data_IF_379999789349
#
_entry.id   IF_379999789349
#
_cell.length_a   1.000
_cell.length_b   1.000
_cell.length_c   1.000
_cell.angle_alpha   90.00
_cell.angle_beta   90.00
_cell.angle_gamma   90.00
#
_symmetry.space_group_name_H-M   'P 1'
#
loop_
_entity.id
_entity.type
_entity.pdbx_description
1 polymer ?
#
# COMPACT_ATOMS: atom_id res chain seq x y z
N UNK A 1 -9.82 -10.47 -9.07
CA UNK A 1 -10.58 -9.54 -9.93
C UNK A 1 -11.16 -8.63 -8.10
N UNK A 2 -11.15 -7.13 -8.15
CA UNK A 2 -11.72 -6.55 -7.05
C UNK A 2 -13.37 -7.19 -7.26
N UNK A 3 -14.21 -7.30 -6.20
CA UNK A 3 -15.52 -7.14 -6.49
C UNK A 3 -15.91 -5.85 -6.74
N UNK A 4 -16.84 -5.95 -7.48
CA UNK A 4 -18.26 -4.48 -7.42
C UNK A 4 -18.56 -4.17 -5.97
N UNK A 5 -18.53 -2.97 -5.82
CA UNK A 5 -18.86 -1.74 -6.22
C UNK A 5 -17.38 -1.00 -7.03
N UNK A 6 -15.90 -0.97 -6.56
CA UNK A 6 -15.16 -0.27 -6.37
C UNK A 6 -14.63 -0.22 -7.97
N UNK A 7 -14.42 0.65 -8.65
CA UNK A 7 -13.74 1.17 -10.05
C UNK A 7 -12.12 0.53 -9.71
N UNK A 8 -11.43 1.20 -9.22
CA UNK A 8 -10.12 0.94 -8.36
C UNK A 8 -9.74 -0.41 -8.00
N UNK A 9 -8.41 -0.41 -8.92
CA UNK A 9 -7.64 -1.58 -8.76
C UNK A 9 -6.21 -1.33 -8.15
N UNK A 10 -5.78 -1.97 -7.09
CA UNK A 10 -4.38 -1.84 -7.20
C UNK A 10 -3.36 -3.33 -7.35
N UNK A 11 -2.50 -3.08 -8.07
CA UNK A 11 -1.82 -4.36 -8.50
C UNK A 11 -0.84 -4.32 -8.57
N UNK A 12 0.38 -5.19 -7.96
CA UNK A 12 1.26 -5.31 -7.83
C UNK A 12 2.37 -6.34 -8.03
N UNK A 13 3.79 -6.49 -8.62
CA UNK A 13 4.44 -7.68 -9.29
C UNK A 13 5.24 -7.76 -8.34
N UNK A 14 5.34 -6.85 -7.24
CA UNK A 14 6.46 -6.76 -6.19
C UNK A 14 7.67 -5.65 -6.56
N UNK A 15 7.76 -5.28 -7.94
CA UNK A 15 8.48 -4.11 -8.31
C UNK A 15 7.80 -2.43 -8.76
N UNK A 16 6.46 -3.15 -9.31
CA UNK A 16 6.15 -2.06 -9.87
C UNK A 16 4.49 -2.03 -8.91
N UNK A 17 3.48 -0.94 -8.80
CA UNK A 17 2.47 -0.66 -8.31
C UNK A 17 1.68 0.02 -9.50
N UNK A 18 0.58 -0.33 -9.62
CA UNK A 18 -0.85 -0.13 -11.03
C UNK A 18 -1.41 0.27 -10.00
N UNK A 19 -1.84 1.54 -10.05
CA UNK A 19 -3.42 1.93 -9.72
C UNK A 19 -4.61 2.17 -11.12
N UNK A 20 -5.16 1.24 -11.30
CA UNK A 20 -6.05 1.36 -12.40
C UNK A 20 -7.41 1.99 -12.17
N UNK A 21 -7.81 2.99 -12.80
CA UNK A 21 -9.11 2.97 -12.47
C UNK A 21 -10.46 2.40 -13.83
N UNK A 22 -10.99 1.71 -13.37
CA UNK A 22 -11.77 1.18 -14.82
C UNK A 22 -12.76 2.08 -15.55
N UNK A 23 -13.12 3.13 -14.65
CA UNK A 23 -14.08 3.73 -14.69
C UNK A 23 -14.05 5.16 -15.94
N UNK A 24 -12.42 5.80 -15.11
CA UNK A 24 -11.53 6.41 -16.12
C UNK A 24 -10.49 5.97 -17.18
N UNK A 25 -10.58 4.78 -16.77
CA UNK A 25 -9.88 3.99 -18.12
C UNK A 25 -8.44 4.39 -18.07
N UNK A 26 -7.68 4.68 -16.60
CA UNK A 26 -6.30 4.80 -16.07
C UNK A 26 -5.86 4.24 -15.63
N UNK A 27 -4.70 4.13 -16.00
CA UNK A 27 -3.44 3.43 -15.14
C UNK A 27 -2.17 4.18 -14.74
N UNK A 28 -2.47 4.62 -13.77
CA UNK A 28 -1.00 4.98 -13.15
C UNK A 28 0.00 4.15 -12.26
N UNK A 29 1.26 4.07 -13.12
CA UNK A 29 2.31 3.43 -12.72
C UNK A 29 3.46 4.38 -11.63
N UNK A 30 3.81 3.18 -10.49
CA UNK A 30 4.58 3.68 -9.67
C UNK A 30 5.80 2.49 -9.54
N UNK A 31 6.91 2.82 -9.74
CA UNK A 31 8.33 2.23 -8.96
C UNK A 31 7.93 1.56 -7.73
N UNK A 32 7.50 0.72 -7.06
CA UNK A 32 7.09 0.21 -5.95
C UNK A 32 8.21 0.53 -4.70
N UNK A 33 9.50 0.82 -5.03
CA UNK A 33 10.42 0.66 -4.46
C UNK A 33 10.70 2.69 -4.13
N UNK A 34 9.96 3.40 -4.53
CA UNK A 34 9.65 5.22 -4.32
C UNK A 34 8.01 5.12 -3.45
N UNK A 35 7.20 4.07 -3.12
CA UNK A 35 6.28 3.86 -2.18
C UNK A 35 6.97 3.59 -0.93
N UNK A 36 5.71 4.15 -0.09
CA UNK A 36 5.93 3.71 1.65
C UNK A 36 5.42 2.15 1.20
N UNK A 37 4.59 2.03 0.35
CA UNK A 37 3.68 0.93 0.06
C UNK A 37 4.63 -0.54 0.00
N UNK A 38 6.13 -0.58 -0.53
CA UNK A 38 6.88 -1.73 -0.18
C UNK A 38 7.05 -2.08 1.29
N UNK A 39 6.75 -1.41 2.41
CA UNK A 39 6.99 -1.93 4.04
C UNK A 39 6.02 -2.61 4.23
N UNK A 40 4.51 -2.92 2.84
CA UNK A 40 3.52 -4.05 3.01
C UNK A 40 3.78 -5.22 2.76
N UNK A 41 4.89 -4.90 1.28
CA UNK A 41 4.85 -6.20 0.64
C UNK A 41 6.45 -6.93 0.72
N UNK A 42 7.04 -6.05 1.52
CA UNK A 42 8.43 -6.98 1.63
C UNK A 42 8.32 -8.06 2.83
N UNK A 43 9.20 -9.41 2.31
CA UNK A 43 8.83 -10.46 3.39
C UNK A 43 9.84 -10.19 4.53
N UNK A 44 10.59 -9.52 5.04
CA UNK A 44 10.76 -8.56 6.15
C UNK A 44 11.26 -7.42 6.52
N UNK A 45 10.83 -6.66 7.19
CA UNK A 45 11.18 -5.49 7.09
C UNK A 45 11.71 -4.68 8.71
N UNK A 46 13.22 -4.16 9.02
CA UNK A 46 13.52 -3.69 10.10
C UNK A 46 12.89 -2.42 9.98
N UNK A 47 11.38 -2.25 10.97
CA UNK A 47 11.04 -0.33 10.49
C UNK A 47 12.24 0.41 11.26
N UNK A 48 13.17 0.00 12.24
CA UNK A 48 13.92 0.43 12.98
C UNK A 48 15.15 1.26 11.86
N UNK A 49 15.64 0.22 11.47
CA UNK A 49 16.66 0.36 10.19
C UNK A 49 15.96 0.91 8.84
N UNK A 50 14.87 0.18 8.19
CA UNK A 50 14.98 0.59 7.02
C UNK A 50 13.56 1.61 7.01
N UNK A 51 13.27 2.09 7.94
CA UNK A 51 11.99 3.47 7.59
C UNK A 51 12.76 4.41 8.78
N UNK A 52 11.96 5.76 8.10
CA UNK A 52 12.18 6.64 8.86
C UNK A 52 11.08 6.94 9.46
N UNK A 53 10.60 6.15 10.51
CA UNK A 53 9.42 6.42 11.53
C UNK A 53 9.39 7.11 12.21
N UNK A 54 8.42 8.35 12.35
CA UNK A 54 7.95 9.52 12.54
C UNK A 54 7.23 9.59 14.08
N UNK A 55 6.25 8.73 14.06
CA UNK A 55 5.52 8.55 15.40
C UNK A 55 5.25 7.15 15.38
N UNK A 56 4.56 6.63 16.79
CA UNK A 56 4.00 5.79 17.16
C UNK A 56 3.15 5.75 18.07
N UNK A 57 1.43 5.43 17.54
CA UNK A 57 1.04 6.28 18.97
C UNK A 57 0.14 4.45 19.22
N UNK A 58 -0.66 4.41 20.26
CA UNK A 58 -0.93 3.56 20.45
C UNK A 58 -2.32 3.53 22.21
N UNK A 59 -3.02 2.25 21.88
CA UNK A 59 -4.02 2.68 22.97
C UNK A 59 -4.68 1.34 23.17
N UNK A 60 -6.08 1.21 23.56
CA UNK A 60 -6.10 -0.39 23.99
C UNK A 60 -6.77 -1.27 22.71
N UNK A 61 -7.32 -0.39 21.59
CA UNK A 61 -7.85 -1.31 20.59
C UNK A 61 -6.81 -0.97 19.72
N UNK A 62 -6.00 -0.20 19.23
CA UNK A 62 -5.09 -0.33 18.26
C UNK A 62 -3.73 0.05 18.20
N UNK A 63 -2.57 -0.17 17.57
CA UNK A 63 -1.20 0.51 17.58
C UNK A 63 -1.41 0.88 15.77
N UNK A 64 -0.93 2.10 16.16
CA UNK A 64 -0.55 3.40 15.13
C UNK A 64 0.74 3.22 14.96
N UNK A 65 1.54 3.40 13.37
CA UNK A 65 2.39 3.43 13.31
C UNK A 65 3.19 4.50 12.02
N UNK A 66 3.64 5.67 11.75
CA UNK A 66 3.60 6.61 10.86
C UNK A 66 5.24 6.72 10.30
N UNK A 67 5.31 6.10 9.08
CA UNK A 67 6.09 6.46 8.67
C UNK A 67 6.35 7.66 7.04
N UNK A 68 7.70 8.12 7.52
CA UNK A 68 7.69 9.35 6.13
C UNK A 68 8.70 9.06 5.14
N UNK A 69 8.38 9.05 4.16
CA UNK A 69 9.19 8.67 2.50
C UNK A 69 9.90 9.73 2.12
N UNK A 70 11.02 10.52 2.00
CA UNK A 70 11.46 12.03 1.18
C UNK A 70 12.22 11.31 -0.23
N UNK A 71 11.49 11.85 -0.62
CA UNK A 71 12.28 12.13 -2.52
C UNK A 71 12.76 13.52 -2.85
N UNK A 72 13.53 13.71 -3.49
CA UNK A 72 14.17 14.64 -3.85
C UNK A 72 13.43 15.11 -4.61
N UNK A 73 12.49 14.39 -5.41
CA UNK A 73 12.02 15.36 -6.84
C UNK A 73 10.48 14.96 -6.60
N UNK A 74 10.09 13.77 -6.27
CA UNK A 74 8.65 13.59 -5.64
C UNK A 74 8.02 13.83 -4.07
N UNK A 75 8.67 14.76 -3.29
CA UNK A 75 8.26 15.09 -2.08
C UNK A 75 8.33 14.23 -0.88
N UNK A 76 7.35 14.40 -0.03
CA UNK A 76 7.61 13.47 1.19
C UNK A 76 5.93 12.48 1.34
N UNK A 77 6.23 11.45 1.22
CA UNK A 77 5.29 10.36 1.35
C UNK A 77 4.89 9.82 2.77
N UNK A 78 3.32 9.80 3.40
CA UNK A 78 3.77 9.56 4.68
C UNK A 78 2.63 8.00 4.21
N UNK A 79 2.87 7.06 5.27
CA UNK A 79 2.19 5.75 5.20
C UNK A 79 1.97 5.80 6.85
N UNK A 80 0.24 5.96 7.48
CA UNK A 80 0.43 4.99 8.45
C UNK A 80 0.03 3.83 8.43
N UNK A 81 -0.01 2.76 9.30
CA UNK A 81 -0.09 1.27 9.49
C UNK A 81 -0.77 1.72 11.10
N UNK A 82 -1.80 0.99 10.21
CA UNK A 82 -3.14 0.59 11.76
C UNK A 82 -2.83 -0.81 12.45
N UNK A 83 -2.86 -1.57 13.35
CA UNK A 83 -2.91 -2.58 14.12
C UNK A 83 -3.28 -2.39 15.10
N UNK A 84 -4.30 -4.16 15.33
CA UNK A 84 -4.81 -4.40 16.10
C UNK A 84 -4.04 -4.70 17.37
N UNK A 85 -4.45 -4.02 18.68
CA UNK A 85 -3.38 -3.87 19.88
C UNK A 85 -3.43 -5.25 20.59
N UNK A 86 -4.19 -6.13 20.19
CA UNK A 86 -4.37 -7.55 20.73
C UNK A 86 -3.15 -8.80 19.87
N UNK A 87 -3.53 -8.51 18.36
CA UNK A 87 -3.05 -9.14 17.78
C UNK A 87 -2.16 -8.68 16.85
N UNK A 88 -1.92 -7.76 16.80
CA UNK A 88 -0.72 -7.21 15.81
C UNK A 88 -0.99 -7.09 14.36
N UNK A 89 -2.14 -7.77 14.02
CA UNK A 89 -2.85 -8.14 12.80
C UNK A 89 -2.85 -6.53 11.86
N UNK A 90 -2.17 -6.28 10.83
CA UNK A 90 -2.38 -5.01 10.13
C UNK A 90 -4.41 -4.66 9.67
N UNK A 91 -4.88 -4.04 9.92
CA UNK A 91 -6.24 -3.66 10.09
C UNK A 91 -6.26 -2.80 8.60
N UNK A 92 -5.55 -1.36 8.82
CA UNK A 92 -5.75 -0.37 7.77
C UNK A 92 -4.78 0.17 7.38
N UNK A 93 -4.59 0.11 6.39
CA UNK A 93 -3.33 1.61 6.15
C UNK A 93 -3.62 2.75 5.51
N UNK A 94 -3.24 4.02 5.70
CA UNK A 94 -3.21 5.24 4.83
C UNK A 94 -2.07 5.96 4.28
N UNK A 95 -1.58 6.21 2.88
CA UNK A 95 -0.85 6.68 2.21
C UNK A 95 -1.49 8.15 1.91
N UNK A 96 -0.23 8.58 2.64
CA UNK A 96 -0.69 10.28 2.54
C UNK A 96 0.35 11.05 1.41
N UNK A 97 -0.18 11.52 0.29
CA UNK A 97 0.55 11.60 -1.36
C UNK A 97 1.63 13.21 -0.58
N UNK A 98 2.40 13.45 -1.58
CA UNK A 98 2.91 15.23 -1.26
C UNK A 98 1.84 15.94 -1.12
N UNK A 99 0.88 16.03 -2.13
CA UNK A 99 -0.03 17.00 -2.14
C UNK A 99 -1.22 17.30 -0.77
N UNK A 100 -0.93 16.10 -0.22
CA UNK A 100 -1.88 16.17 0.80
C UNK A 100 -3.23 14.98 0.44
N UNK A 101 -3.01 14.38 -0.54
CA UNK A 101 -4.27 13.61 -0.85
C UNK A 101 -4.29 12.15 0.57
N UNK A 102 -5.47 12.08 0.70
CA UNK A 102 -5.08 10.21 1.39
C UNK A 102 -5.76 8.94 0.21
N UNK A 103 -4.77 8.07 0.12
CA UNK A 103 -5.54 7.00 0.10
C UNK A 103 -5.54 5.86 0.91
N UNK A 104 -6.54 5.69 1.50
CA UNK A 104 -7.02 4.64 3.02
C UNK A 104 -7.40 3.35 2.43
N UNK A 105 -6.69 2.46 2.72
CA UNK A 105 -7.27 0.93 2.46
C UNK A 105 -7.71 0.06 4.24
N UNK A 106 -8.36 -0.55 3.99
CA UNK A 106 -8.92 -1.30 5.74
C UNK A 106 -9.28 -2.60 4.89
N UNK A 107 -8.89 -3.68 6.05
CA UNK A 107 -8.43 -5.27 5.54
C UNK A 107 -10.05 -5.96 6.76
N UNK A 108 -10.62 -6.23 6.04
CA UNK A 108 -11.84 -7.29 6.32
C UNK A 108 -11.65 -8.65 5.99
N UNK A 109 -12.41 -9.93 7.01
CA UNK A 109 -12.62 -11.47 6.45
C UNK A 109 -11.49 -11.48 5.59
N UNK A 110 -10.19 -11.78 6.22
CA UNK A 110 -8.90 -11.85 5.85
C UNK A 110 -8.78 -13.87 5.84
N UNK A 111 -8.79 -14.48 4.36
CA UNK A 111 -7.87 -15.59 4.86
C UNK A 111 -7.01 -16.06 4.44
N UNK A 112 -6.57 -16.42 5.15
CA UNK A 112 -5.18 -17.19 5.44
C UNK A 112 -4.37 -18.30 4.94
N UNK A 113 -5.17 -18.54 4.44
CA UNK A 113 -5.74 -20.60 4.46
C UNK A 113 -5.67 -20.32 2.28
N UNK A 114 -6.20 -19.79 1.52
CA UNK A 114 -6.40 -19.28 0.38
C UNK A 114 -5.45 -18.65 -0.32
N UNK A 115 -4.50 -19.46 -1.00
CA UNK A 115 -3.52 -19.01 -1.97
C UNK A 115 -4.19 -18.16 -3.61
N UNK A 116 -3.94 -17.04 -3.45
CA UNK A 116 -4.76 -16.46 -4.55
C UNK A 116 -3.62 -17.14 -6.10
N UNK A 117 -4.76 -16.59 -7.13
CA UNK A 117 -3.63 -17.49 -8.50
C UNK A 117 -2.36 -16.11 -9.19
N UNK A 118 -1.67 -16.53 -9.24
CA UNK A 118 -0.32 -15.75 -9.05
C UNK A 118 -0.74 -14.59 -10.61
N UNK A 119 -1.24 -14.99 -11.29
CA UNK A 119 -1.68 -14.19 -12.65
C UNK A 119 -2.29 -12.96 -12.27
N UNK A 120 -2.87 -12.62 -11.16
CA UNK A 120 -3.70 -11.41 -10.32
C UNK A 120 -3.08 -10.59 -10.18
N UNK A 121 -1.27 -10.79 -9.95
CA UNK A 121 0.02 -10.11 -9.19
C UNK A 121 0.57 -9.61 -10.62
N UNK A 122 0.22 -9.78 -11.94
CA UNK A 122 0.78 -9.85 -13.28
C UNK A 122 0.52 -8.17 -13.52
N UNK A 123 1.39 -7.11 -13.89
CA UNK A 123 1.23 -6.16 -14.62
C UNK A 123 1.59 -6.21 -15.91
N UNK A 124 0.78 -5.94 -17.05
CA UNK A 124 0.98 -5.90 -18.54
C UNK A 124 1.57 -4.17 -18.81
N UNK A 125 2.95 -4.11 -19.09
CA UNK A 125 3.51 -3.23 -19.52
C UNK A 125 3.40 -2.48 -20.71
N UNK A 126 3.19 -3.43 -22.18
CA UNK A 126 3.11 -2.85 -22.73
C UNK A 126 1.74 -2.08 -23.19
N UNK A 127 0.62 -1.82 -22.81
CA UNK A 127 -0.62 -1.15 -22.22
C UNK A 127 -0.03 0.21 -22.70
N UNK A 128 0.76 0.58 -22.20
CA UNK A 128 1.23 1.84 -21.83
C UNK A 128 1.48 2.66 -22.78
N UNK A 129 2.47 2.23 -23.89
CA UNK A 129 2.97 3.08 -25.18
C UNK A 129 2.12 3.03 -26.30
N UNK A 130 0.54 2.78 -26.42
CA UNK A 130 -0.33 3.14 -27.43
C UNK A 130 -1.14 4.62 -26.44
#
# INVERSE_FOLDING_TARGET
>A
EYDPPSPVELISDGQSLVVRDRKLATQDFYPLSQTPLRFLLADRIDLLRDANLVAVYADDLFVSLVIEERHVIGGTHRLMLMFGAKDFRLRQWTITDPQGYDTTVALYNLDSSRRPDPSLFTINYERVLQ
#
